data_IF_690728183579
#
_entry.id   IF_690728183579
#
_cell.length_a   1.000
_cell.length_b   1.000
_cell.length_c   1.000
_cell.angle_alpha   90.00
_cell.angle_beta   90.00
_cell.angle_gamma   90.00
#
_symmetry.space_group_name_H-M   'P 1'
#
loop_
_entity.id
_entity.type
_entity.pdbx_description
1 polymer ?
#
# COMPACT_ATOMS: atom_id res chain seq x y z
N UNK A 1 -1.01 23.92 -9.09
CA UNK A 1 0.05 23.29 -9.91
C UNK A 1 1.02 22.84 -8.05
N UNK A 2 -0.04 21.93 -7.88
CA UNK A 2 0.53 20.83 -6.63
C UNK A 2 1.65 20.53 -6.49
N UNK A 3 2.45 19.81 -5.59
CA UNK A 3 3.49 18.83 -5.99
C UNK A 3 2.81 17.21 -5.81
N UNK A 4 2.00 16.98 -5.88
CA UNK A 4 0.68 16.11 -5.59
C UNK A 4 0.48 15.85 -7.78
N UNK A 5 0.17 16.99 -8.11
CA UNK A 5 0.35 16.98 -9.67
C UNK A 5 1.32 16.60 -10.08
N UNK A 6 2.85 17.21 -10.10
CA UNK A 6 3.81 16.91 -10.33
C UNK A 6 4.15 15.62 -10.60
N UNK A 7 4.47 15.00 -9.09
CA UNK A 7 4.46 14.00 -8.90
C UNK A 7 3.50 12.75 -9.84
N UNK A 8 2.54 12.51 -9.52
CA UNK A 8 1.66 11.91 -10.75
C UNK A 8 2.07 12.04 -12.19
N UNK A 9 2.27 12.64 -12.94
CA UNK A 9 2.46 13.45 -14.02
C UNK A 9 4.13 12.24 -14.39
N UNK A 10 5.64 12.81 -13.38
CA UNK A 10 6.57 12.32 -13.58
C UNK A 10 6.55 10.17 -13.29
N UNK A 11 5.34 10.11 -12.88
CA UNK A 11 4.89 8.87 -12.69
C UNK A 11 4.16 8.27 -13.39
N UNK A 12 3.90 8.70 -14.69
CA UNK A 12 2.53 8.73 -15.61
C UNK A 12 1.40 7.97 -14.94
N UNK A 13 1.04 8.27 -14.01
CA UNK A 13 -0.01 8.01 -13.56
C UNK A 13 -1.22 8.83 -13.13
N UNK A 14 -2.30 8.95 -13.55
CA UNK A 14 -3.22 9.66 -13.58
C UNK A 14 -4.43 9.52 -12.60
N UNK A 15 -4.45 8.47 -12.15
CA UNK A 15 -5.77 8.14 -11.48
C UNK A 15 -4.59 7.61 -10.20
N UNK A 16 -4.27 8.25 -9.30
CA UNK A 16 -3.50 8.15 -8.22
C UNK A 16 -4.22 8.68 -6.95
N UNK A 17 -4.61 8.33 -5.77
CA UNK A 17 -5.31 8.39 -4.60
C UNK A 17 -4.17 8.40 -3.21
N UNK A 18 -4.40 9.30 -2.08
CA UNK A 18 -3.71 8.86 -0.65
C UNK A 18 -4.10 7.50 -0.37
N UNK A 19 -4.97 7.27 -0.56
CA UNK A 19 -6.14 6.11 -0.21
C UNK A 19 -5.46 4.88 -0.60
N UNK A 20 -5.04 4.75 -2.24
CA UNK A 20 -3.86 3.74 -2.75
C UNK A 20 -2.31 3.91 -2.19
N UNK A 21 -1.89 4.90 -2.03
CA UNK A 21 -0.74 4.91 -1.28
C UNK A 21 -0.92 3.90 -0.06
N UNK A 22 -1.69 4.06 1.19
CA UNK A 22 -1.96 3.19 2.03
C UNK A 22 -2.96 2.32 2.17
N UNK A 23 -3.41 1.97 1.32
CA UNK A 23 -3.51 0.22 0.66
C UNK A 23 -2.28 -0.16 0.59
N UNK A 24 -1.57 0.23 -0.30
CA UNK A 24 -0.20 -0.53 -0.97
C UNK A 24 0.57 -0.63 0.10
N UNK A 25 0.76 0.09 1.53
CA UNK A 25 1.90 0.22 2.72
C UNK A 25 1.25 -0.74 3.60
N UNK A 26 -0.26 -1.19 3.87
CA UNK A 26 -0.88 -1.73 4.42
C UNK A 26 -0.84 -3.43 4.31
N UNK A 27 -1.03 -3.51 2.91
CA UNK A 27 -0.85 -4.80 1.98
C UNK A 27 0.84 -5.25 2.66
N UNK A 28 1.88 -4.12 2.46
CA UNK A 28 3.23 -4.70 2.30
C UNK A 28 3.52 -5.04 4.03
N UNK A 29 2.68 -4.33 4.87
CA UNK A 29 2.99 -4.08 5.80
C UNK A 29 2.73 -5.81 6.63
N UNK A 30 0.97 -5.83 6.18
CA UNK A 30 0.51 -7.18 6.51
C UNK A 30 1.29 -8.47 5.89
N UNK A 31 2.08 -8.28 4.51
CA UNK A 31 2.95 -9.23 4.06
C UNK A 31 4.25 -9.49 4.82
N UNK A 32 4.64 -8.89 5.11
CA UNK A 32 5.57 -8.82 5.72
C UNK A 32 5.86 -9.02 7.39
N UNK A 33 5.03 -8.61 7.89
CA UNK A 33 5.00 -8.91 9.65
C UNK A 33 3.61 -9.02 10.34
N UNK A 34 2.29 -9.45 9.10
CA UNK A 34 1.17 -10.10 9.85
C UNK A 34 -0.15 -8.81 9.47
N UNK A 35 -0.98 -9.47 9.93
CA UNK A 35 -2.12 -8.73 10.35
C UNK A 35 -2.24 -7.52 11.34
N UNK A 36 -2.13 -7.97 12.03
CA UNK A 36 -1.70 -7.12 13.56
C UNK A 36 -1.28 -6.07 13.75
N UNK A 37 0.47 -6.55 12.89
CA UNK A 37 1.31 -5.00 12.64
C UNK A 37 0.42 -3.44 12.12
N UNK A 38 -0.38 -4.41 10.98
CA UNK A 38 -0.86 -3.55 9.34
C UNK A 38 -1.94 -3.25 10.47
N UNK A 39 -2.69 -3.57 10.98
CA UNK A 39 -3.83 -3.27 12.22
C UNK A 39 -3.60 -1.62 12.95
N UNK A 40 -2.35 -2.10 13.51
CA UNK A 40 -1.58 -0.78 14.39
C UNK A 40 -1.12 0.02 13.56
N UNK A 41 0.05 -0.50 12.69
CA UNK A 41 0.10 1.11 11.79
C UNK A 41 -0.78 1.61 10.89
N UNK A 42 -2.09 1.07 10.95
CA UNK A 42 -3.33 1.73 9.86
C UNK A 42 -3.69 2.60 11.61
N UNK A 43 -4.00 2.11 12.52
CA UNK A 43 -4.91 2.45 13.68
C UNK A 43 -6.07 2.05 13.49
N UNK A 44 -6.14 1.00 13.05
CA UNK A 44 -7.59 0.52 12.58
C UNK A 44 -8.00 -0.16 13.86
N UNK A 45 -9.47 0.09 14.25
CA UNK A 45 -9.98 -0.81 15.33
C UNK A 45 -10.37 -1.95 15.36
N UNK A 46 -10.68 -2.29 14.18
CA UNK A 46 -10.54 -3.54 13.60
C UNK A 46 -9.75 -4.62 12.55
N UNK A 47 -10.32 -5.80 12.70
CA UNK A 47 -9.10 -6.47 11.56
C UNK A 47 -9.46 -6.07 10.14
N UNK A 48 -11.30 -6.18 10.29
CA UNK A 48 -12.03 -6.37 9.07
C UNK A 48 -11.90 -4.76 8.50
N UNK A 49 -11.43 -3.87 9.17
CA UNK A 49 -11.13 -2.16 8.43
C UNK A 49 -10.09 -2.78 7.73
N UNK A 50 -8.78 -3.47 8.45
CA UNK A 50 -7.22 -3.20 7.74
C UNK A 50 -7.82 -4.52 6.21
N UNK A 51 -8.90 -5.47 6.27
CA UNK A 51 -8.92 -6.63 4.72
C UNK A 51 -9.04 -5.46 3.90
N UNK A 52 -10.18 -4.42 4.48
CA UNK A 52 -10.69 -3.49 3.41
C UNK A 52 -9.58 -2.65 2.54
N UNK A 53 -8.22 -2.72 3.20
CA UNK A 53 -7.36 -1.93 2.37
C UNK A 53 -6.32 -3.19 1.79
N UNK A 54 -6.26 -4.12 2.71
CA UNK A 54 -5.22 -5.46 1.95
C UNK A 54 -6.22 -5.78 0.54
N UNK A 55 -5.17 -4.96 -0.96
CA UNK A 55 -5.90 -5.89 -2.17
C UNK A 55 -5.21 -6.77 -2.51
N UNK A 56 -5.16 -7.88 -2.04
CA UNK A 56 -4.49 -9.19 -2.54
C UNK A 56 -4.46 -9.02 -4.28
N UNK A 57 -2.97 -8.58 -4.66
CA UNK A 57 -2.04 -8.49 -5.97
C UNK A 57 -1.15 -9.54 -5.22
N UNK A 58 -0.84 -10.33 -5.61
CA UNK A 58 0.24 -12.00 -5.18
C UNK A 58 1.37 -10.98 -6.22
N UNK A 59 2.39 -10.69 -5.92
CA UNK A 59 3.54 -9.99 -6.60
C UNK A 59 4.78 -11.02 -6.01
N UNK A 60 5.27 -11.38 -7.32
CA UNK A 60 6.41 -12.56 -7.00
C UNK A 60 7.83 -11.46 -6.49
N UNK A 61 8.17 -11.58 -5.40
CA UNK A 61 9.90 -10.80 -4.67
C UNK A 61 10.78 -12.16 -5.32
N UNK A 62 11.65 -10.99 -6.35
CA UNK A 62 12.59 -12.13 -6.83
C UNK A 62 13.84 -11.37 -6.52
N UNK A 63 14.76 -12.38 -5.98
CA UNK A 63 16.18 -12.11 -5.70
C UNK A 63 16.97 -11.70 -7.49
N UNK A 64 17.80 -11.28 -7.65
CA UNK A 64 18.65 -10.44 -8.63
C UNK A 64 19.39 -11.48 -8.24
N UNK A 65 19.72 -11.85 -9.35
CA UNK A 65 21.24 -13.42 -9.82
C UNK A 65 22.36 -12.33 -9.93
N UNK A 66 23.16 -12.73 -8.62
CA UNK A 66 24.39 -11.88 -8.67
C UNK A 66 25.34 -12.52 -9.87
#
# INVERSE_FOLDING_TARGET
NSAWRRLKQKCELDELHFHDIRAKSLTDAKRKMGSDYAQSLGNHASVETTEGYVKAREVNTVKPLF
#
